data_IF_201160436423
#
_entry.id   IF_201160436423
#
_cell.length_a   1.000
_cell.length_b   1.000
_cell.length_c   1.000
_cell.angle_alpha   90.00
_cell.angle_beta   90.00
_cell.angle_gamma   90.00
#
_symmetry.space_group_name_H-M   'P 1'
#
loop_
_entity.id
_entity.type
_entity.pdbx_description
1 polymer ?
#
# COMPACT_ATOMS: atom_id res chain seq x y z
N UNK A 1 22.09 46.53 18.40
CA UNK A 1 21.15 46.11 17.85
C UNK A 1 20.99 45.88 16.41
N UNK A 2 21.43 44.55 16.90
CA UNK A 2 21.71 43.52 15.31
C UNK A 2 20.33 43.10 14.40
N UNK A 3 20.04 43.79 13.59
CA UNK A 3 19.03 43.00 12.85
C UNK A 3 19.27 41.33 12.11
N UNK A 4 18.44 40.79 12.57
CA UNK A 4 18.46 39.20 12.16
C UNK A 4 17.88 39.03 10.81
N UNK A 5 18.03 38.95 9.92
CA UNK A 5 17.99 38.62 8.47
C UNK A 5 17.38 37.10 8.98
N UNK A 6 15.67 37.31 9.13
CA UNK A 6 15.22 36.35 8.73
C UNK A 6 15.27 35.57 7.28
N UNK A 7 16.34 34.58 6.69
CA UNK A 7 16.39 33.65 5.77
C UNK A 7 14.97 33.09 5.61
N UNK A 8 13.96 33.64 4.99
CA UNK A 8 12.97 32.22 4.40
C UNK A 8 13.46 31.26 3.57
N UNK A 9 13.90 30.10 4.05
CA UNK A 9 14.78 28.73 3.29
C UNK A 9 12.98 28.71 3.58
N UNK A 10 12.45 29.37 1.60
CA UNK A 10 11.89 28.49 0.87
C UNK A 10 11.78 27.24 0.51
N UNK A 11 11.31 26.26 1.42
CA UNK A 11 11.12 24.76 1.16
C UNK A 11 10.30 24.81 -0.16
N UNK A 12 10.93 24.45 -1.29
CA UNK A 12 10.82 24.36 -2.16
C UNK A 12 10.27 22.68 -2.17
N UNK A 13 9.29 22.49 -2.14
CA UNK A 13 8.68 21.37 -1.96
C UNK A 13 8.47 21.06 -3.73
N UNK A 14 9.50 19.94 -3.88
CA UNK A 14 9.53 19.64 -5.51
C UNK A 14 9.04 18.82 -5.18
N UNK A 15 7.13 18.80 -6.05
CA UNK A 15 6.78 18.44 -6.96
C UNK A 15 7.10 16.89 -7.81
N UNK A 16 7.64 15.90 -6.82
CA UNK A 16 7.99 14.75 -7.38
C UNK A 16 6.77 14.35 -8.34
N UNK A 17 6.57 15.16 -9.51
CA UNK A 17 5.38 14.56 -9.99
C UNK A 17 6.22 13.38 -10.55
N UNK A 18 5.86 12.08 -10.30
CA UNK A 18 5.95 10.61 -10.83
C UNK A 18 4.78 10.79 -11.92
N UNK A 19 5.69 11.54 -12.95
CA UNK A 19 5.46 11.10 -14.56
C UNK A 19 5.55 9.52 -14.70
N UNK A 20 4.80 8.52 -14.35
CA UNK A 20 4.58 7.34 -14.57
C UNK A 20 4.76 7.33 -16.42
N UNK A 21 5.94 7.07 -16.72
CA UNK A 21 5.91 6.85 -18.30
C UNK A 21 5.25 5.10 -18.24
N UNK A 22 4.16 5.32 -19.17
CA UNK A 22 3.76 3.98 -19.84
C UNK A 22 4.31 3.95 -20.90
N UNK A 23 5.13 2.98 -20.84
CA UNK A 23 5.40 2.40 -22.41
C UNK A 23 4.09 1.55 -23.24
N UNK A 24 4.34 2.09 -24.38
CA UNK A 24 3.25 1.23 -24.95
C UNK A 24 4.30 -0.15 -25.53
N UNK A 25 4.61 -1.33 -25.40
CA UNK A 25 5.50 -2.11 -25.91
C UNK A 25 4.61 -3.27 -26.56
N UNK A 26 4.82 -3.71 -28.05
CA UNK A 26 3.97 -5.03 -28.28
C UNK A 26 5.26 -6.37 -27.74
N UNK A 27 4.71 -6.62 -26.95
CA UNK A 27 5.39 -8.53 -26.60
C UNK A 27 6.80 -8.03 -25.55
N UNK A 28 6.80 -8.06 -24.66
CA UNK A 28 7.67 -7.77 -23.33
C UNK A 28 8.43 -9.38 -23.37
N UNK A 29 9.63 -9.51 -23.16
CA UNK A 29 10.10 -10.46 -22.91
C UNK A 29 10.56 -10.41 -21.44
N UNK A 30 10.05 -11.09 -20.53
CA UNK A 30 10.86 -11.41 -19.02
C UNK A 30 11.81 -11.88 -18.74
N UNK A 31 12.90 -11.03 -18.32
CA UNK A 31 14.13 -12.44 -17.81
C UNK A 31 13.67 -12.42 -15.86
N UNK A 32 14.49 -13.56 -15.23
CA UNK A 32 14.49 -14.07 -14.43
C UNK A 32 15.60 -12.72 -13.56
N UNK A 33 16.09 -12.12 -14.00
CA UNK A 33 17.11 -10.86 -14.11
C UNK A 33 17.71 -10.38 -15.02
N UNK A 34 18.83 -9.17 -14.62
CA UNK A 34 19.17 -8.53 -16.16
C UNK A 34 20.12 -9.13 -16.77
N UNK A 35 20.10 -9.00 -17.47
CA UNK A 35 20.82 -10.57 -19.22
C UNK A 35 20.74 -11.78 -18.12
N UNK A 36 19.73 -12.43 -17.76
CA UNK A 36 19.09 -13.65 -17.06
C UNK A 36 18.46 -14.42 -18.70
N UNK A 37 17.68 -15.73 -18.05
CA UNK A 37 16.89 -16.47 -18.65
C UNK A 37 15.52 -15.91 -19.13
N UNK A 38 15.15 -15.88 -20.09
CA UNK A 38 13.83 -15.91 -20.77
C UNK A 38 12.65 -16.90 -19.76
N UNK A 39 11.74 -16.61 -18.96
CA UNK A 39 10.64 -17.04 -18.34
C UNK A 39 9.11 -16.28 -18.70
N UNK A 40 9.17 -15.60 -19.72
CA UNK A 40 7.50 -15.63 -20.44
C UNK A 40 7.60 -14.36 -21.33
N UNK A 41 6.41 -14.03 -21.96
CA UNK A 41 6.41 -12.56 -22.43
C UNK A 41 5.39 -11.99 -21.93
N UNK A 42 4.67 -10.71 -21.60
CA UNK A 42 3.77 -9.73 -21.20
C UNK A 42 3.27 -8.91 -22.41
N UNK A 43 1.91 -8.77 -22.90
CA UNK A 43 1.51 -8.20 -24.08
C UNK A 43 0.35 -7.26 -23.27
N UNK A 44 0.82 -6.14 -22.80
CA UNK A 44 -0.03 -5.20 -22.40
C UNK A 44 0.93 -3.69 -21.87
N UNK A 45 0.29 -3.32 -20.98
CA UNK A 45 1.43 -1.70 -20.31
C UNK A 45 1.67 -2.05 -19.29
N UNK A 46 3.15 -1.63 -18.97
CA UNK A 46 4.05 -1.67 -18.17
C UNK A 46 4.30 -0.72 -17.39
N UNK A 47 4.30 -0.56 -15.88
CA UNK A 47 4.77 0.55 -14.85
C UNK A 47 6.28 0.30 -14.71
N UNK A 48 6.99 1.90 -15.49
CA UNK A 48 8.52 1.43 -15.10
C UNK A 48 8.77 2.09 -13.64
N UNK A 49 9.65 0.85 -12.93
CA UNK A 49 9.92 1.26 -11.11
C UNK A 49 11.05 1.75 -11.10
N UNK A 50 12.28 1.39 -12.32
CA UNK A 50 13.43 2.01 -12.31
C UNK A 50 14.32 1.85 -13.52
N UNK A 51 15.45 2.52 -14.03
CA UNK A 51 15.72 2.23 -14.93
C UNK A 51 17.50 2.59 -14.56
N UNK A 52 18.01 1.36 -14.89
CA UNK A 52 19.57 1.16 -14.61
C UNK A 52 20.47 0.68 -15.76
N UNK A 53 20.98 1.68 -16.52
CA UNK A 53 22.08 1.68 -17.74
C UNK A 53 21.08 1.38 -19.18
N UNK A 54 21.12 -0.23 -19.28
CA UNK A 54 20.41 -0.99 -20.10
C UNK A 54 19.11 -1.63 -19.67
N UNK A 55 18.65 -1.44 -18.71
CA UNK A 55 17.55 -2.13 -18.29
C UNK A 55 16.80 -1.18 -17.45
N UNK A 56 15.32 -2.09 -17.40
CA UNK A 56 14.16 -1.08 -16.62
C UNK A 56 13.70 -2.11 -16.09
N UNK A 57 13.51 -2.10 -14.51
CA UNK A 57 12.82 -2.30 -13.93
C UNK A 57 11.05 -2.14 -13.99
N UNK A 58 10.27 -3.12 -13.92
CA UNK A 58 8.90 -2.72 -14.21
C UNK A 58 7.98 -3.17 -13.50
N UNK A 59 6.97 -3.50 -13.61
CA UNK A 59 5.54 -3.88 -12.81
C UNK A 59 4.96 -4.10 -13.83
N UNK A 60 4.40 -5.21 -14.01
CA UNK A 60 3.05 -5.91 -14.97
C UNK A 60 1.87 -5.91 -14.33
N UNK A 61 0.75 -5.07 -14.54
CA UNK A 61 -0.32 -5.36 -13.55
C UNK A 61 -2.03 -5.97 -14.54
N UNK A 62 -2.19 -6.75 -13.88
CA UNK A 62 -3.58 -7.21 -14.76
C UNK A 62 -4.07 -7.92 -14.00
N UNK A 63 -5.44 -8.87 -14.57
CA UNK A 63 -6.39 -9.31 -13.63
C UNK A 63 -6.25 -10.81 -13.96
N UNK A 64 -6.29 -12.05 -13.12
CA UNK A 64 -6.23 -13.16 -13.42
C UNK A 64 -7.51 -13.78 -13.05
N UNK A 65 -8.18 -15.05 -13.50
CA UNK A 65 -9.11 -16.06 -12.78
C UNK A 65 -8.63 -16.57 -11.40
N UNK A 66 -9.47 -16.18 -9.96
CA UNK A 66 -8.90 -16.44 -8.93
C UNK A 66 -8.25 -18.40 -8.82
N UNK A 67 -8.68 -19.17 -9.49
CA UNK A 67 -8.82 -20.63 -9.83
C UNK A 67 -7.42 -20.73 -9.94
N UNK A 68 -6.65 -19.49 -10.95
CA UNK A 68 -5.37 -19.51 -11.60
C UNK A 68 -4.27 -19.51 -10.37
N UNK A 69 -4.70 -19.26 -9.21
CA UNK A 69 -3.44 -18.67 -8.32
C UNK A 69 -3.38 -20.03 -7.15
N UNK A 70 -2.35 -20.18 -7.30
CA UNK A 70 -1.78 -21.63 -6.17
C UNK A 70 -0.29 -21.00 -5.36
N UNK A 71 -0.26 -20.60 -4.05
CA UNK A 71 -2.12 -20.95 -2.92
C UNK A 71 -2.93 -20.11 -3.35
N UNK A 72 -4.00 -20.56 -2.93
CA UNK A 72 -4.77 -19.24 -2.89
C UNK A 72 -5.06 -18.06 -2.32
N UNK A 73 -4.66 -17.07 -2.81
CA UNK A 73 -4.47 -15.47 -2.32
C UNK A 73 -5.58 -15.09 -1.45
N UNK A 74 -5.71 -14.80 -0.10
CA UNK A 74 -6.83 -14.15 0.34
C UNK A 74 -7.74 -13.37 -0.46
N UNK A 75 -8.47 -12.95 -0.16
CA UNK A 75 -9.55 -11.48 -0.61
C UNK A 75 -9.00 -10.36 -0.03
N UNK A 76 -9.00 -9.41 -0.71
CA UNK A 76 -8.31 -7.45 -0.32
C UNK A 76 -7.07 -7.51 -1.49
N UNK A 77 -6.93 -6.53 -0.52
CA UNK A 77 -5.36 -5.83 -0.77
C UNK A 77 -4.35 -6.35 -0.49
N UNK A 78 -3.37 -6.88 -0.65
CA UNK A 78 -2.32 -7.24 -0.28
C UNK A 78 -1.56 -5.52 0.45
N UNK A 79 -1.23 -5.65 1.47
CA UNK A 79 0.04 -4.42 1.88
C UNK A 79 1.25 -4.82 1.12
N UNK A 80 1.74 -3.65 0.79
CA UNK A 80 3.45 -3.41 0.33
C UNK A 80 4.55 -3.93 1.82
N UNK A 81 5.50 -4.21 1.56
CA UNK A 81 6.35 -4.47 2.46
C UNK A 81 6.39 -6.11 3.55
N UNK A 82 5.03 -6.29 3.30
CA UNK A 82 4.94 -7.69 4.08
C UNK A 82 5.49 -8.84 3.57
N UNK A 83 5.56 -9.70 4.64
CA UNK A 83 6.30 -10.44 4.28
C UNK A 83 5.80 -11.98 4.16
N UNK A 84 6.34 -12.58 3.39
CA UNK A 84 6.06 -14.33 2.78
C UNK A 84 4.56 -13.38 1.72
N UNK A 85 3.53 -14.60 2.21
CA UNK A 85 2.58 -14.30 1.42
C UNK A 85 1.40 -13.44 1.49
N UNK A 86 1.90 -12.71 2.46
CA UNK A 86 1.43 -11.39 2.97
C UNK A 86 0.65 -11.02 4.36
N UNK A 87 0.45 -9.59 4.24
CA UNK A 87 -0.45 -9.33 5.14
C UNK A 87 -1.69 -8.92 4.06
N UNK A 88 -2.85 -9.31 4.58
CA UNK A 88 -4.25 -8.50 3.59
C UNK A 88 -5.53 -7.98 4.36
N UNK A 89 -5.79 -6.98 3.47
CA UNK A 89 -6.84 -5.93 4.37
C UNK A 89 -8.52 -6.14 3.22
N UNK A 90 -9.32 -6.45 3.74
CA UNK A 90 -10.69 -6.50 3.11
C UNK A 90 -11.58 -5.76 3.83
N UNK A 91 -12.95 -5.62 3.29
CA UNK A 91 -14.32 -5.31 3.27
C UNK A 91 -14.08 -3.54 4.35
N UNK A 92 -12.92 -2.57 3.61
CA UNK A 92 -12.79 -1.60 4.64
C UNK A 92 -13.92 -0.68 4.48
N UNK A 93 -14.37 -0.14 5.54
CA UNK A 93 -15.24 0.84 5.40
C UNK A 93 -14.76 1.51 6.77
N UNK A 94 -15.00 3.16 6.13
CA UNK A 94 -15.18 4.43 7.04
C UNK A 94 -16.61 4.94 7.31
N UNK A 95 -16.48 4.70 8.49
CA UNK A 95 -17.96 5.41 9.47
C UNK A 95 -18.05 5.98 9.91
N UNK A 96 -19.23 6.69 10.46
CA UNK A 96 -19.19 7.67 11.73
C UNK A 96 -19.03 7.33 13.39
N UNK A 97 -18.44 7.67 14.24
CA UNK A 97 -18.22 7.45 15.47
C UNK A 97 -19.50 8.08 16.81
N UNK A 98 -19.62 7.78 17.71
CA UNK A 98 -20.41 8.20 18.56
C UNK A 98 -20.18 9.86 18.97
N UNK A 99 -19.09 10.56 18.51
CA UNK A 99 -18.57 12.15 18.21
C UNK A 99 -18.26 12.63 17.21
N UNK A 100 -18.66 11.79 16.07
CA UNK A 100 -18.97 12.27 14.83
C UNK A 100 -17.51 12.20 14.30
N UNK A 101 -16.32 11.84 14.68
CA UNK A 101 -15.31 11.51 13.96
C UNK A 101 -15.09 10.15 12.86
N UNK A 102 -14.27 9.93 12.25
CA UNK A 102 -14.13 9.01 11.29
C UNK A 102 -13.54 7.66 12.44
N UNK A 103 -13.94 6.32 12.29
CA UNK A 103 -13.58 5.17 12.54
C UNK A 103 -13.20 4.04 11.30
N UNK A 104 -12.61 3.69 11.41
CA UNK A 104 -12.27 2.67 10.01
C UNK A 104 -12.18 1.23 10.66
N UNK A 105 -13.44 0.14 10.01
CA UNK A 105 -13.15 -0.82 10.20
C UNK A 105 -12.85 -1.75 8.92
N UNK A 106 -12.38 -3.16 9.21
CA UNK A 106 -12.07 -3.81 8.29
C UNK A 106 -11.79 -5.33 8.88
N UNK A 107 -10.89 -6.48 8.17
CA UNK A 107 -10.72 -7.08 7.81
C UNK A 107 -9.53 -7.30 7.60
N UNK A 108 -8.53 -8.47 8.37
CA UNK A 108 -7.15 -8.50 8.23
C UNK A 108 -6.79 -9.98 8.38
N UNK A 109 -5.74 -9.97 6.95
CA UNK A 109 -5.92 -12.00 6.74
C UNK A 109 -4.26 -11.95 7.11
N UNK A 110 -3.57 -12.87 7.95
CA UNK A 110 -2.25 -13.30 7.96
C UNK A 110 -2.31 -14.49 6.96
N UNK A 111 -1.42 -13.72 6.10
CA UNK A 111 -1.05 -15.19 5.55
C UNK A 111 0.59 -15.39 5.05
N UNK A 112 1.34 -14.71 5.90
CA UNK A 112 2.57 -14.85 6.10
C UNK A 112 3.09 -15.90 6.07
N UNK A 113 2.95 -16.80 6.63
CA UNK A 113 3.71 -18.26 6.66
C UNK A 113 4.14 -18.43 8.26
N UNK A 114 3.71 -17.03 8.99
CA UNK A 114 4.22 -17.33 10.42
C UNK A 114 2.57 -16.47 11.52
N UNK A 115 2.61 -17.09 12.34
CA UNK A 115 1.34 -16.01 13.58
C UNK A 115 2.58 -14.91 14.13
N UNK A 116 1.71 -14.30 14.72
CA UNK A 116 1.59 -12.95 15.25
C UNK A 116 0.77 -12.52 16.25
N UNK A 117 2.14 -12.20 17.45
CA UNK A 117 1.29 -11.88 18.98
C UNK A 117 0.56 -10.51 18.79
N UNK A 118 1.37 -9.84 17.73
CA UNK A 118 0.79 -8.31 17.62
C UNK A 118 1.10 -7.74 15.89
N UNK A 119 -0.18 -7.67 15.10
CA UNK A 119 0.70 -7.16 13.81
C UNK A 119 0.18 -5.69 14.48
N UNK A 120 0.78 -4.39 13.92
CA UNK A 120 0.71 -3.29 13.80
C UNK A 120 0.87 -2.98 11.93
N UNK A 121 -0.36 -1.96 11.36
CA UNK A 121 -0.59 -1.44 10.32
C UNK A 121 -0.73 -0.07 10.53
N UNK A 122 -0.52 0.60 9.44
CA UNK A 122 -1.02 2.53 9.56
C UNK A 122 -1.91 2.44 8.95
N UNK A 123 -3.44 3.10 8.81
CA UNK A 123 -4.59 3.60 8.33
C UNK A 123 -3.90 5.11 8.07
N UNK A 124 -4.26 5.04 6.66
CA UNK A 124 -3.25 6.68 6.27
C UNK A 124 -4.78 7.30 5.84
N UNK A 125 -5.35 8.25 6.43
CA UNK A 125 -6.57 8.69 6.36
C UNK A 125 -6.04 9.92 5.21
N UNK A 126 -7.01 9.82 4.06
CA UNK A 126 -6.83 11.31 2.59
C UNK A 126 -7.80 11.60 2.90
N UNK A 127 -7.76 13.10 2.22
CA UNK A 127 -8.92 13.76 2.03
C UNK A 127 -9.65 13.92 0.67
N UNK A 128 -10.50 14.64 -0.06
CA UNK A 128 -10.92 14.89 -1.56
C UNK A 128 -9.81 15.36 -2.27
N UNK A 129 -8.99 15.67 -1.91
CA UNK A 129 -7.65 16.47 -2.23
C UNK A 129 -6.87 15.35 -2.68
N UNK A 130 -6.84 14.58 -2.23
CA UNK A 130 -5.64 13.32 -2.12
C UNK A 130 -4.93 14.00 -1.37
N UNK A 131 -4.77 14.78 -0.04
CA UNK A 131 -3.76 15.37 1.06
C UNK A 131 -3.84 14.21 1.76
N UNK A 132 -2.80 13.62 2.79
CA UNK A 132 -3.03 13.17 4.08
C UNK A 132 -3.24 13.55 4.95
N UNK A 133 -4.43 13.46 5.80
CA UNK A 133 -4.63 14.45 6.95
C UNK A 133 -4.19 13.54 8.16
N UNK A 134 -4.48 12.69 8.21
CA UNK A 134 -3.46 11.94 9.87
C UNK A 134 -2.96 10.41 9.02
N UNK A 135 -2.35 9.96 10.18
CA UNK A 135 -1.73 8.24 10.14
C UNK A 135 -2.01 7.38 11.20
N UNK A 136 -3.10 6.48 11.41
CA UNK A 136 -3.55 6.11 12.34
C UNK A 136 -2.86 4.62 12.24
N UNK A 137 -2.47 4.19 13.62
CA UNK A 137 -2.35 2.95 13.98
C UNK A 137 -2.96 1.81 13.76
N UNK A 138 -3.12 0.64 13.64
CA UNK A 138 -4.19 -0.02 13.66
C UNK A 138 -3.51 -1.43 14.27
N UNK A 139 -3.71 -1.82 15.46
CA UNK A 139 -3.20 -2.90 16.27
C UNK A 139 -4.08 -4.06 16.47
N UNK A 140 -3.82 -5.24 16.33
CA UNK A 140 -4.35 -6.49 16.07
C UNK A 140 -3.21 -7.47 16.30
N UNK A 141 -4.09 -8.31 18.17
CA UNK A 141 -3.31 -8.98 18.99
C UNK A 141 -3.68 -10.33 18.31
N UNK A 142 -2.88 -11.80 18.51
CA UNK A 142 -2.57 -12.83 18.32
C UNK A 142 -3.37 -13.36 16.96
N UNK A 143 -2.60 -13.02 15.70
CA UNK A 143 -3.37 -13.25 14.50
C UNK A 143 -2.36 -14.43 13.88
N UNK A 144 -2.91 -15.46 13.77
CA UNK A 144 -2.20 -16.91 13.45
C UNK A 144 -1.98 -16.96 12.17
N UNK A 145 -1.37 -17.63 11.53
CA UNK A 145 -1.15 -18.06 10.31
C UNK A 145 -2.87 -18.38 9.40
N UNK A 146 -3.05 -17.85 8.30
CA UNK A 146 -4.18 -18.52 8.09
C UNK A 146 -5.87 -17.30 8.32
N UNK A 147 -5.37 -17.03 9.33
CA UNK A 147 -6.88 -16.10 10.11
C UNK A 147 -7.14 -14.80 9.87
N UNK A 148 -8.26 -14.79 9.99
CA UNK A 148 -8.51 -13.57 9.54
C UNK A 148 -9.33 -13.08 10.88
N UNK A 149 -8.79 -11.13 10.90
CA UNK A 149 -9.74 -10.95 12.67
C UNK A 149 -9.86 -9.52 11.98
N UNK A 150 -11.62 -9.17 12.11
CA UNK A 150 -11.66 -7.97 12.51
C UNK A 150 -10.81 -7.05 13.16
N UNK A 151 -10.65 -5.76 12.59
CA UNK A 151 -10.41 -4.71 13.61
C UNK A 151 -11.43 -3.29 13.20
N UNK A 152 -11.00 -2.32 14.26
CA UNK A 152 -11.73 -1.08 14.66
C UNK A 152 -10.77 -0.08 14.86
N UNK A 153 -10.95 1.34 14.05
CA UNK A 153 -9.49 2.20 14.66
C UNK A 153 -10.21 3.47 14.92
N UNK A 154 -10.29 4.04 16.40
CA UNK A 154 -10.69 4.86 15.93
C UNK A 154 -10.19 6.35 15.48
N UNK A 155 -10.50 7.38 14.99
CA UNK A 155 -9.68 8.41 14.70
C UNK A 155 -9.86 9.64 15.75
N UNK A 156 -9.14 10.74 15.47
CA UNK A 156 -9.81 12.13 16.19
C UNK A 156 -10.37 12.61 14.96
N UNK A 157 -10.35 12.32 13.53
CA UNK A 157 -10.34 13.18 12.53
C UNK A 157 -12.60 13.38 12.22
N UNK A 158 -12.54 14.38 12.01
CA UNK A 158 -14.08 14.63 11.54
C UNK A 158 -14.61 13.11 10.15
N UNK A 159 -15.55 12.93 10.61
CA UNK A 159 -15.79 11.69 9.73
C UNK A 159 -15.85 12.34 8.29
N UNK A 160 -16.47 13.74 8.07
CA UNK A 160 -16.83 14.56 7.08
C UNK A 160 -15.48 14.77 6.25
N UNK A 161 -14.14 14.51 6.83
CA UNK A 161 -13.12 14.93 5.96
C UNK A 161 -12.00 14.03 5.20
N UNK A 162 -12.55 12.59 5.80
CA UNK A 162 -12.23 11.27 5.09
C UNK A 162 -12.35 11.24 3.82
N UNK A 163 -11.98 11.10 3.01
CA UNK A 163 -12.50 10.80 1.52
C UNK A 163 -11.90 8.98 1.26
N UNK A 164 -10.82 8.86 1.45
CA UNK A 164 -9.66 7.19 1.58
C UNK A 164 -9.04 7.02 2.36
N UNK A 165 -8.97 5.69 2.85
CA UNK A 165 -7.66 5.52 3.59
C UNK A 165 -7.19 4.10 3.04
N UNK A 166 -5.65 4.57 3.46
CA UNK A 166 -4.60 3.63 2.64
C UNK A 166 -4.14 2.78 3.22
N UNK A 167 -3.63 1.61 3.33
CA UNK A 167 -3.45 1.09 4.48
C UNK A 167 -1.52 0.61 4.52
N UNK A 168 -0.55 0.32 5.31
CA UNK A 168 0.57 -0.28 5.32
C UNK A 168 0.80 -0.59 6.32
N UNK A 169 1.73 -2.15 5.90
CA UNK A 169 3.01 -2.66 6.79
C UNK A 169 3.47 -2.00 7.41
N UNK A 170 3.51 -1.80 8.78
CA UNK A 170 4.21 -1.22 9.89
C UNK A 170 5.24 -2.09 10.60
N UNK A 171 4.90 -2.93 11.35
CA UNK A 171 5.38 -3.77 12.01
C UNK A 171 4.73 -5.17 12.31
N UNK A 172 5.36 -6.09 12.57
CA UNK A 172 4.75 -7.42 13.54
C UNK A 172 5.89 -8.31 14.50
N UNK A 173 4.81 -8.15 15.42
CA UNK A 173 6.18 -9.22 16.14
C UNK A 173 5.64 -10.55 16.75
#
# INVERSE_FOLDING_TARGET
>A
MTKQKVVKVSLSVLTMVIVVATATTLKLEILDRPGGRPIGTWEGPVEVLAVEGRWAKVRMLGWVPKAQIAPAAPEGVRLEGSPGGGIWVSSVRIQKDFLGDAQVTGWVTNATGKDFEMLMLEAVLVDSSGDVIDAVPVLISHIPEGASKGFAAETAVPFGQVAEVIFQFSAAL
#
